data_IF_537755936321
#
_entry.id   IF_537755936321
#
_cell.length_a   1.000
_cell.length_b   1.000
_cell.length_c   1.000
_cell.angle_alpha   90.00
_cell.angle_beta   90.00
_cell.angle_gamma   90.00
#
_symmetry.space_group_name_H-M   'P 1'
#
loop_
_entity.id
_entity.type
_entity.pdbx_description
1 polymer ?
#
# COMPACT_ATOMS: atom_id res chain seq x y z
N UNK A 1 -9.61 -6.51 0.67
CA UNK A 1 -10.64 -7.58 -0.34
C UNK A 1 -11.84 -8.20 1.01
N UNK A 2 -12.96 -7.90 0.24
CA UNK A 2 -14.29 -8.58 1.67
C UNK A 2 -13.24 -9.81 2.12
N UNK A 3 -13.87 -10.64 3.23
CA UNK A 3 -13.64 -12.10 3.73
C UNK A 3 -13.71 -13.28 2.89
N UNK A 4 -15.31 -12.88 2.52
CA UNK A 4 -15.82 -14.15 1.55
C UNK A 4 -15.24 -14.25 0.25
N UNK A 5 -14.09 -13.34 -0.10
CA UNK A 5 -13.36 -13.23 -1.42
C UNK A 5 -12.62 -14.80 -1.71
N UNK A 6 -12.47 -15.41 -3.20
CA UNK A 6 -11.49 -16.69 -3.00
C UNK A 6 -10.15 -15.93 -2.44
N UNK A 7 -9.33 -15.33 -2.36
CA UNK A 7 -8.18 -14.73 -2.00
C UNK A 7 -8.12 -14.50 -0.27
N UNK A 8 -9.30 -14.76 0.20
CA UNK A 8 -8.88 -14.65 1.65
C UNK A 8 -8.31 -16.25 2.02
N UNK A 9 -8.62 -16.97 1.64
CA UNK A 9 -8.68 -18.33 2.23
C UNK A 9 -7.13 -18.37 1.66
N UNK A 10 -6.19 -17.96 1.26
CA UNK A 10 -4.96 -18.08 0.59
C UNK A 10 -3.88 -17.39 1.41
N UNK A 11 -2.65 -17.59 1.77
CA UNK A 11 -1.32 -17.61 2.65
C UNK A 11 -1.34 -16.27 1.89
N UNK A 12 -0.62 -15.99 0.63
CA UNK A 12 -0.51 -15.13 0.09
C UNK A 12 -1.00 -14.81 -1.44
N UNK A 13 -0.95 -13.66 -2.33
CA UNK A 13 -1.77 -13.49 -3.21
C UNK A 13 -0.60 -13.30 -4.33
N UNK A 14 -0.44 -14.16 -5.15
CA UNK A 14 0.50 -13.82 -6.74
C UNK A 14 -0.33 -12.77 -7.19
N UNK A 15 0.40 -11.45 -7.82
CA UNK A 15 -0.25 -10.46 -8.78
C UNK A 15 -0.44 -10.84 -9.96
N UNK A 16 -0.48 -12.37 -10.71
CA UNK A 16 -0.69 -13.03 -11.56
C UNK A 16 -2.66 -13.68 -11.11
N UNK A 17 -3.16 -13.29 -10.17
CA UNK A 17 -4.08 -13.75 -9.51
C UNK A 17 -5.12 -12.49 -9.89
N UNK A 18 -4.78 -11.19 -9.72
CA UNK A 18 -5.16 -10.44 -10.11
C UNK A 18 -6.02 -9.54 -11.76
N UNK A 19 -5.76 -11.04 -12.27
CA UNK A 19 -5.89 -10.63 -13.38
C UNK A 19 -7.49 -10.75 -13.89
N UNK A 20 -8.20 -10.10 -14.64
CA UNK A 20 -9.73 -9.69 -14.99
C UNK A 20 -10.16 -9.41 -13.24
N UNK A 21 -9.79 -9.30 -12.45
CA UNK A 21 -10.26 -8.89 -11.13
C UNK A 21 -11.06 -7.60 -11.59
N UNK A 22 -11.77 -7.00 -10.59
CA UNK A 22 -12.20 -5.57 -10.27
C UNK A 22 -11.22 -5.23 -9.63
N UNK A 23 -10.86 -4.26 -9.66
CA UNK A 23 -9.89 -3.32 -8.87
C UNK A 23 -10.37 -2.06 -8.66
N UNK A 24 -10.23 -1.43 -7.79
CA UNK A 24 -11.02 -0.02 -7.33
C UNK A 24 -9.12 0.37 -6.45
N UNK A 25 -8.38 1.36 -7.11
CA UNK A 25 -6.92 1.87 -7.15
C UNK A 25 -7.36 3.80 -6.10
N UNK A 26 -6.56 3.39 -5.88
CA UNK A 26 -6.07 5.07 -5.25
C UNK A 26 -5.49 6.05 -6.70
N UNK A 27 -6.43 7.17 -6.76
CA UNK A 27 -5.40 7.97 -8.05
C UNK A 27 -3.61 8.10 -8.07
N UNK A 28 -3.93 9.22 -8.95
CA UNK A 28 -1.94 9.10 -9.34
C UNK A 28 -1.05 10.60 -8.21
N UNK A 29 -2.22 10.92 -7.06
CA UNK A 29 -2.11 11.58 -6.17
C UNK A 29 -1.35 10.45 -5.03
N UNK A 30 -1.42 9.29 -5.18
CA UNK A 30 -0.61 8.28 -4.30
C UNK A 30 0.56 7.93 -5.22
N UNK A 31 1.56 7.77 -4.13
CA UNK A 31 2.88 7.71 -4.36
C UNK A 31 2.66 6.51 -5.01
N UNK A 32 1.94 5.35 -4.52
CA UNK A 32 1.70 3.41 -4.90
C UNK A 32 1.19 3.37 -6.32
N UNK A 33 0.28 4.37 -6.58
CA UNK A 33 -0.15 4.27 -8.12
C UNK A 33 0.87 4.32 -9.37
N UNK A 34 2.16 4.39 -9.14
CA UNK A 34 2.70 4.52 -10.31
C UNK A 34 3.70 2.98 -10.53
N UNK A 35 3.83 2.69 -9.17
CA UNK A 35 4.46 1.51 -8.97
C UNK A 35 3.61 0.14 -9.20
N UNK A 36 2.13 0.51 -8.66
CA UNK A 36 1.13 -0.97 -9.07
C UNK A 36 1.17 -1.04 -10.79
N UNK A 37 1.11 0.62 -11.53
CA UNK A 37 1.01 0.37 -12.60
C UNK A 37 2.24 -0.19 -13.34
N UNK A 38 3.54 0.57 -12.96
CA UNK A 38 4.65 -0.87 -12.96
C UNK A 38 4.54 -2.48 -13.12
N UNK A 39 4.18 -2.90 -11.79
CA UNK A 39 4.07 -3.99 -11.76
C UNK A 39 3.37 -5.22 -12.72
N UNK A 40 2.00 -4.23 -12.62
CA UNK A 40 0.96 -4.92 -13.64
C UNK A 40 1.37 -4.68 -15.02
N UNK A 41 2.09 -4.02 -15.80
CA UNK A 41 2.62 -3.39 -16.68
C UNK A 41 3.68 -4.78 -17.36
N UNK A 42 4.93 -4.79 -16.37
CA UNK A 42 5.67 -5.35 -16.01
C UNK A 42 5.44 -7.28 -16.31
N UNK A 43 4.64 -7.51 -15.75
CA UNK A 43 3.64 -8.83 -15.27
C UNK A 43 2.23 -9.12 -16.31
N UNK A 44 2.33 -8.27 -17.37
CA UNK A 44 1.21 -8.33 -18.40
C UNK A 44 -0.02 -8.53 -18.20
N UNK A 45 -0.15 -8.20 -17.10
CA UNK A 45 -1.32 -8.07 -16.52
C UNK A 45 -2.59 -7.35 -16.61
N UNK A 46 -3.75 -7.51 -16.87
CA UNK A 46 -5.08 -6.78 -17.14
C UNK A 46 -5.82 -6.36 -16.42
N UNK A 47 -5.41 -4.89 -15.61
CA UNK A 47 -6.21 -4.69 -14.72
C UNK A 47 -7.47 -4.40 -14.96
N UNK A 48 -8.70 -4.94 -14.60
CA UNK A 48 -9.78 -4.04 -14.93
C UNK A 48 -10.00 -2.96 -13.72
N UNK A 49 -9.71 -2.17 -14.03
CA UNK A 49 -9.25 -0.51 -12.56
C UNK A 49 -11.49 -0.11 -13.01
N UNK A 50 -11.92 -0.62 -12.20
CA UNK A 50 -13.63 -0.12 -12.10
C UNK A 50 -13.77 1.55 -11.14
N UNK A 51 -12.54 2.03 -10.97
CA UNK A 51 -12.68 3.23 -9.75
C UNK A 51 -11.35 3.56 -9.51
N UNK A 52 -11.37 4.78 -9.74
CA UNK A 52 -9.99 5.35 -8.83
C UNK A 52 -10.68 6.56 -8.08
N UNK A 53 -9.78 6.72 -7.18
CA UNK A 53 -10.62 7.47 -5.48
C UNK A 53 -9.08 8.14 -4.89
N UNK A 54 -9.40 9.43 -4.35
CA UNK A 54 -7.87 10.23 -4.05
C UNK A 54 -7.69 9.28 -2.52
N UNK A 55 -8.64 9.29 -1.44
CA UNK A 55 -7.82 9.03 -0.18
C UNK A 55 -8.53 7.25 0.05
N UNK A 56 -7.57 6.62 0.94
CA UNK A 56 -7.95 5.57 1.03
C UNK A 56 -9.30 5.18 2.14
N UNK A 57 -9.64 6.32 3.04
CA UNK A 57 -10.69 5.93 3.99
C UNK A 57 -11.73 6.41 3.14
N UNK A 58 -12.06 6.71 1.94
CA UNK A 58 -13.21 6.27 1.32
C UNK A 58 -13.19 4.69 0.30
N UNK A 59 -11.61 4.23 0.07
CA UNK A 59 -11.31 3.30 -0.43
C UNK A 59 -11.76 1.95 0.28
N UNK A 60 -11.73 1.83 1.66
CA UNK A 60 -12.06 0.39 2.50
C UNK A 60 -13.64 -0.03 2.23
N UNK A 61 -14.36 1.44 2.27
CA UNK A 61 -16.00 1.27 2.72
C UNK A 61 -16.36 0.52 1.16
N UNK A 62 -15.88 1.34 -0.12
CA UNK A 62 -15.94 0.93 -1.51
C UNK A 62 -15.41 -0.77 -1.66
N UNK A 63 -14.60 -1.43 -1.14
CA UNK A 63 -14.16 -2.94 -1.28
C UNK A 63 -15.03 -3.30 -0.21
N UNK A 64 -15.56 -3.29 0.88
CA UNK A 64 -16.63 -3.71 1.66
C UNK A 64 -18.04 -4.20 1.00
N UNK A 65 -18.35 -2.56 0.24
CA UNK A 65 -19.64 -3.30 -0.04
C UNK A 65 -19.34 -3.75 -1.75
N UNK A 66 -18.40 -4.59 -1.85
CA UNK A 66 -18.20 -5.56 -2.75
C UNK A 66 -17.51 -4.52 -4.35
N UNK A 67 -17.93 -3.69 -4.32
CA UNK A 67 -17.14 -2.92 -5.57
C UNK A 67 -15.90 -3.62 -6.63
N UNK A 68 -15.09 -4.08 -5.99
CA UNK A 68 -13.99 -4.67 -6.25
C UNK A 68 -12.74 -4.69 -5.29
N UNK A 69 -11.86 -5.21 -5.18
CA UNK A 69 -10.47 -5.35 -4.56
C UNK A 69 -9.64 -4.02 -4.60
N UNK A 70 -8.55 -4.13 -3.69
CA UNK A 70 -7.55 -2.76 -3.96
C UNK A 70 -6.29 -3.76 -3.95
N UNK A 71 -5.31 -2.78 -4.32
CA UNK A 71 -3.95 -2.77 -3.84
C UNK A 71 -3.41 -1.86 -3.02
N UNK A 72 -2.52 -1.55 -2.13
CA UNK A 72 -2.62 -0.80 -1.43
C UNK A 72 -1.26 -0.71 -0.87
N UNK A 73 -0.38 0.30 -0.04
CA UNK A 73 1.29 0.17 0.65
C UNK A 73 1.05 -0.04 1.71
N UNK A 74 1.96 -1.09 2.26
CA UNK A 74 1.16 -1.58 3.77
C UNK A 74 1.56 -0.42 4.98
N UNK A 75 1.95 0.55 4.29
CA UNK A 75 1.87 1.92 5.22
C UNK A 75 0.52 2.06 6.00
N UNK A 76 -0.41 1.78 4.70
CA UNK A 76 -1.65 2.37 4.86
C UNK A 76 -3.29 1.37 6.05
N UNK A 77 -1.71 0.54 6.16
CA UNK A 77 -2.43 -0.27 7.33
C UNK A 77 -1.91 0.01 8.72
N UNK A 78 -2.79 -0.05 9.94
CA UNK A 78 -4.41 -1.25 10.36
C UNK A 78 -5.42 -0.86 9.29
N UNK A 79 -5.99 -1.41 8.86
CA UNK A 79 -7.79 -1.15 8.13
C UNK A 79 -8.03 -0.70 9.72
N UNK A 80 -9.44 0.28 8.99
CA UNK A 80 -9.85 0.84 9.72
C UNK A 80 -10.58 0.17 10.92
N UNK A 81 -10.95 0.07 12.12
CA UNK A 81 -11.98 -0.85 13.73
C UNK A 81 -13.22 -1.04 12.93
N UNK A 82 -13.47 -2.21 13.29
CA UNK A 82 -14.70 -2.83 12.67
C UNK A 82 -14.60 -2.90 11.18
N UNK A 83 -13.62 -2.67 10.46
CA UNK A 83 -13.51 -3.43 9.02
C UNK A 83 -13.50 -5.01 9.26
N UNK A 84 -14.60 -5.29 8.18
CA UNK A 84 -14.33 -6.70 7.50
C UNK A 84 -13.62 -7.22 6.18
N UNK A 85 -13.07 -6.49 5.95
CA UNK A 85 -12.09 -6.53 5.04
C UNK A 85 -10.38 -7.33 5.37
N UNK A 86 -10.42 -8.43 4.46
CA UNK A 86 -9.41 -9.25 4.71
C UNK A 86 -7.80 -8.64 3.64
N UNK A 87 -6.62 -8.37 4.77
CA UNK A 87 -5.61 -8.21 3.96
C UNK A 87 -4.55 -9.99 3.65
N UNK A 88 -3.73 -9.22 2.08
CA UNK A 88 -2.92 -10.27 2.02
C UNK A 88 -1.46 -9.71 0.97
N UNK A 89 -0.77 -10.34 1.53
CA UNK A 89 0.68 -10.30 0.55
C UNK A 89 0.69 -10.77 -0.66
N UNK A 90 0.83 -9.70 -1.81
CA UNK A 90 1.32 -9.40 -3.10
C UNK A 90 2.34 -10.48 -3.68
N UNK A 91 2.55 -11.50 -4.57
CA UNK A 91 3.62 -11.75 -4.57
C UNK A 91 3.98 -11.98 -5.92
N UNK A 92 5.58 -11.46 -6.40
CA UNK A 92 6.67 -10.80 -5.74
C UNK A 92 6.08 -9.76 -5.23
N UNK A 93 7.34 -9.39 -3.63
CA UNK A 93 7.01 -7.99 -3.04
C UNK A 93 7.14 -7.11 -4.21
N UNK A 94 6.64 -6.01 -4.03
CA UNK A 94 7.00 -4.39 -4.76
C UNK A 94 7.53 -3.68 -3.73
N UNK A 95 8.71 -3.43 -3.37
CA UNK A 95 9.43 -2.29 -2.41
C UNK A 95 9.87 -1.18 -2.94
N UNK A 96 9.15 0.06 -1.94
CA UNK A 96 9.77 1.21 -2.37
C UNK A 96 10.15 2.10 -1.61
N UNK A 97 11.46 3.02 -1.56
CA UNK A 97 11.91 3.60 -0.25
C UNK A 97 11.32 5.33 -0.28
N UNK A 98 11.02 5.68 0.87
CA UNK A 98 10.78 5.95 1.48
C UNK A 98 11.82 7.11 1.66
N UNK A 99 12.31 8.51 2.24
CA UNK A 99 13.31 9.56 2.18
C UNK A 99 12.58 10.65 2.62
N UNK A 100 13.88 11.16 3.41
CA UNK A 100 13.63 12.45 4.04
C UNK A 100 14.75 13.39 2.72
N UNK A 101 14.20 14.32 2.41
CA UNK A 101 15.00 15.09 1.31
C UNK A 101 14.97 16.83 1.85
N UNK A 102 16.16 17.01 1.53
CA UNK A 102 16.37 18.74 2.20
C UNK A 102 17.54 18.72 0.85
N UNK A 103 17.08 20.67 0.53
CA UNK A 103 17.80 20.89 -0.99
C UNK A 103 19.41 21.42 -0.36
N UNK A 104 20.55 20.79 -1.14
CA UNK A 104 21.75 20.65 -1.16
C UNK A 104 22.55 22.25 -0.61
N UNK A 105 21.89 22.85 -1.10
CA UNK A 105 22.58 24.16 -0.60
C UNK A 105 21.69 25.15 0.47
N UNK A 106 21.01 24.63 1.05
CA UNK A 106 19.93 25.46 2.16
C UNK A 106 20.49 24.65 3.63
N UNK A 107 20.43 25.07 4.60
CA UNK A 107 20.47 24.83 5.87
C UNK A 107 19.24 24.41 6.33
N UNK A 108 18.70 23.28 7.60
CA UNK A 108 17.30 23.22 8.25
C UNK A 108 17.60 24.28 9.00
N UNK A 109 16.20 24.72 9.05
CA UNK A 109 16.12 25.54 10.49
C UNK A 109 16.19 24.92 11.52
N UNK A 110 16.64 25.41 13.20
CA UNK A 110 16.80 24.93 14.34
C UNK A 110 15.30 23.58 14.37
N UNK A 111 14.24 24.10 13.92
CA UNK A 111 13.03 23.31 13.88
C UNK A 111 12.75 22.56 13.21
N UNK A 112 13.37 22.93 11.66
CA UNK A 112 13.45 21.48 10.95
C UNK A 112 13.99 20.66 11.15
N UNK A 113 15.51 20.99 11.88
CA UNK A 113 16.20 19.82 12.20
C UNK A 113 16.19 18.96 13.56
N UNK A 114 15.18 19.36 14.49
CA UNK A 114 14.61 18.92 14.96
C UNK A 114 13.37 17.64 14.71
N UNK A 115 12.49 18.42 14.02
CA UNK A 115 11.68 17.40 12.86
C UNK A 115 12.35 16.59 12.46
N UNK A 116 13.10 16.63 11.97
CA UNK A 116 13.96 16.28 10.60
C UNK A 116 14.71 14.49 11.72
N UNK A 117 15.06 14.92 12.62
CA UNK A 117 15.42 13.37 13.76
C UNK A 117 14.58 12.87 14.30
N UNK A 118 13.23 13.54 14.45
CA UNK A 118 11.80 13.07 15.52
C UNK A 118 11.40 11.90 13.61
N UNK A 119 11.47 12.21 12.62
CA UNK A 119 10.82 11.72 11.01
C UNK A 119 11.95 10.67 10.99
N UNK A 120 13.53 10.59 10.99
CA UNK A 120 14.33 9.90 11.33
C UNK A 120 14.17 8.54 12.01
N UNK A 121 14.09 8.63 13.21
CA UNK A 121 13.69 7.94 14.50
C UNK A 121 12.43 7.60 14.46
N UNK A 122 11.83 7.93 13.94
CA UNK A 122 10.55 7.12 13.75
C UNK A 122 10.35 6.58 12.33
N UNK A 123 10.96 6.38 11.85
CA UNK A 123 11.28 5.80 10.13
C UNK A 123 12.13 4.47 10.95
N UNK A 124 13.01 4.74 11.35
CA UNK A 124 13.63 3.40 12.17
C UNK A 124 12.74 2.58 13.26
N UNK A 125 12.06 2.98 13.85
CA UNK A 125 11.22 2.43 14.56
C UNK A 125 10.10 1.45 13.82
N UNK A 126 9.39 2.24 13.32
CA UNK A 126 8.37 1.16 12.41
C UNK A 126 9.48 0.47 11.32
N UNK A 127 10.83 0.76 10.74
CA UNK A 127 11.16 -0.82 10.06
C UNK A 127 11.76 -1.88 10.77
N UNK A 128 11.60 -1.45 12.30
CA UNK A 128 12.08 -2.22 13.25
C UNK A 128 10.80 -3.36 13.49
N UNK A 129 9.61 -2.02 13.87
CA UNK A 129 8.48 -2.97 14.43
C UNK A 129 7.90 -4.12 12.93
N UNK A 130 7.99 -3.90 11.28
CA UNK A 130 7.64 -4.61 10.21
C UNK A 130 8.63 -6.22 10.32
N UNK A 131 9.98 -5.95 11.10
CA UNK A 131 11.00 -7.46 10.65
C UNK A 131 9.77 -8.59 11.66
N UNK A 132 8.82 -8.39 12.89
CA UNK A 132 8.48 -9.24 13.17
C UNK A 132 6.66 -9.38 13.06
N UNK A 133 6.52 -8.50 12.02
CA UNK A 133 5.48 -8.69 11.26
C UNK A 133 4.97 -9.56 9.98
N UNK A 134 3.84 -10.71 10.29
CA UNK A 134 3.84 -12.11 9.22
C UNK A 134 3.55 -11.18 7.55
N UNK A 135 2.94 -10.08 7.43
CA UNK A 135 2.70 -8.89 6.29
C UNK A 135 4.15 -8.68 4.95
N UNK A 136 4.98 -8.46 6.26
CA UNK A 136 6.41 -8.03 5.85
C UNK A 136 7.74 -9.13 6.12
N UNK A 137 7.48 -10.18 6.62
CA UNK A 137 8.55 -11.37 6.13
C UNK A 137 8.58 -11.63 4.95
N UNK A 138 9.75 -12.12 4.49
CA UNK A 138 9.98 -12.35 3.12
C UNK A 138 9.76 -13.67 3.14
#
# INVERSE_FOLDING_TARGET
MPEDHPFAGLTEVPWQALQDERLILQDYASGSRPLIDAALSRLAIRANIVQEIGHPATLFPMVESGIGISVLPALALPLPQGSHLTVKRLTPVMERQLMLACRKNRSLSTAAQALWEIVREEGANLTAARVEDPLYQR
#
